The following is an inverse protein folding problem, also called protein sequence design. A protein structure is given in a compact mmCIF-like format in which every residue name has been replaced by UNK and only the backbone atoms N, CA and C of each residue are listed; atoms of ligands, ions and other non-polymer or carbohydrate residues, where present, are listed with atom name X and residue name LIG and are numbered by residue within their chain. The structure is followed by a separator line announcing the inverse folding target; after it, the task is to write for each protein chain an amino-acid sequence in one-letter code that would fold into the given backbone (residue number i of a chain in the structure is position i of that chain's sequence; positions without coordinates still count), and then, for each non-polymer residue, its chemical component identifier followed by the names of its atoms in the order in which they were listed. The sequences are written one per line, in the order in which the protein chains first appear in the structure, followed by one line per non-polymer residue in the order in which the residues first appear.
data_IF_768986783548
#
_entry.id   IF_768986783548
#
_cell.length_a   1.000
_cell.length_b   1.000
_cell.length_c   1.000
_cell.angle_alpha   90.00
_cell.angle_beta   90.00
_cell.angle_gamma   90.00
#
_symmetry.space_group_name_H-M   'P 1'
#
loop_
_entity.id
_entity.type
_entity.pdbx_description
1 polymer ?
#
# COMPACT_ATOMS: atom_id res chain seq x y z
N UNK A 1 8.25 10.19 -67.45
CA UNK A 1 7.66 10.76 -66.15
C UNK A 1 7.09 9.89 -65.57
N UNK A 2 7.47 9.36 -63.96
CA UNK A 2 6.62 8.89 -63.16
C UNK A 2 7.82 8.39 -62.21
N UNK A 3 7.14 9.19 -60.72
CA UNK A 3 8.22 9.39 -59.50
C UNK A 3 8.05 10.84 -58.45
N UNK A 4 6.34 10.65 -58.51
CA UNK A 4 6.05 11.34 -57.28
C UNK A 4 4.81 11.05 -56.45
N UNK A 5 3.99 9.96 -56.62
CA UNK A 5 2.76 9.39 -56.19
C UNK A 5 2.87 8.73 -55.09
N UNK A 6 3.92 7.85 -54.87
CA UNK A 6 4.44 7.10 -53.83
C UNK A 6 4.03 7.63 -52.25
N UNK A 7 4.53 9.07 -51.83
CA UNK A 7 5.09 9.61 -50.59
C UNK A 7 3.42 10.08 -50.27
N UNK A 8 2.69 10.37 -50.18
CA UNK A 8 1.59 10.70 -49.86
C UNK A 8 0.81 9.44 -49.49
N UNK A 9 0.75 8.43 -49.41
CA UNK A 9 -0.05 7.28 -49.43
C UNK A 9 0.33 6.45 -47.74
N UNK A 10 1.57 6.52 -47.55
CA UNK A 10 2.63 5.94 -46.19
C UNK A 10 1.66 7.13 -45.38
N UNK A 11 1.77 8.35 -44.99
CA UNK A 11 1.04 8.80 -44.44
C UNK A 11 0.10 8.85 -43.56
N UNK A 12 -1.00 8.03 -44.25
CA UNK A 12 -2.63 7.86 -43.79
C UNK A 12 -2.58 7.01 -42.83
N UNK A 13 -1.59 5.88 -42.63
CA UNK A 13 -2.04 4.88 -41.87
C UNK A 13 -1.56 4.66 -40.35
N UNK A 14 -1.16 5.74 -39.82
CA UNK A 14 -0.96 5.73 -37.97
C UNK A 14 -2.05 6.76 -37.36
N UNK A 15 -2.75 5.83 -36.96
CA UNK A 15 -3.98 6.52 -36.15
C UNK A 15 -3.82 5.40 -35.17
N UNK A 16 -3.04 5.48 -34.11
CA UNK A 16 -2.99 5.10 -32.88
C UNK A 16 -4.68 5.62 -32.19
N UNK A 17 -5.18 4.17 -32.31
CA UNK A 17 -6.29 4.31 -31.29
C UNK A 17 -6.09 4.32 -29.99
N UNK A 18 -5.66 5.14 -29.56
CA UNK A 18 -5.75 4.81 -28.10
C UNK A 18 -7.14 4.09 -27.43
N UNK A 19 -7.14 3.06 -27.01
CA UNK A 19 -7.95 3.51 -25.80
C UNK A 19 -8.04 3.88 -24.71
N UNK A 20 -9.05 4.80 -24.55
CA UNK A 20 -9.30 5.95 -23.17
C UNK A 20 -10.22 5.19 -22.71
N UNK A 21 -9.70 4.52 -21.51
CA UNK A 21 -10.32 3.72 -20.62
C UNK A 21 -11.61 4.33 -19.74
N UNK A 22 -12.69 4.01 -20.34
CA UNK A 22 -13.99 4.81 -20.70
C UNK A 22 -14.28 4.80 -19.37
N UNK A 23 -15.20 6.11 -18.76
CA UNK A 23 -15.16 6.65 -17.50
C UNK A 23 -17.00 5.56 -17.00
N UNK A 24 -17.00 4.64 -16.64
CA UNK A 24 -18.26 3.87 -16.33
C UNK A 24 -18.94 4.38 -15.38
N UNK A 25 -20.22 4.72 -15.81
CA UNK A 25 -21.39 5.37 -14.94
C UNK A 25 -21.66 4.40 -14.37
N UNK A 26 -22.88 4.40 -13.07
CA UNK A 26 -23.76 3.65 -12.79
C UNK A 26 -25.21 3.75 -12.91
N UNK A 27 -25.65 2.60 -13.33
CA UNK A 27 -27.18 2.42 -14.27
C UNK A 27 -28.55 3.80 -13.54
N UNK A 28 -27.94 3.32 -12.58
CA UNK A 28 -29.49 4.72 -11.63
C UNK A 28 -28.26 5.92 -10.72
N UNK A 29 -27.18 6.55 -11.73
CA UNK A 29 -27.15 7.63 -10.81
C UNK A 29 -27.70 8.91 -11.00
N UNK A 30 -27.79 9.87 -9.91
CA UNK A 30 -28.78 10.93 -10.17
C UNK A 30 -27.73 12.33 -11.09
N UNK A 31 -28.85 12.66 -11.73
CA UNK A 31 -28.59 14.10 -12.44
C UNK A 31 -27.53 14.93 -11.74
N UNK A 32 -27.84 15.15 -10.79
CA UNK A 32 -27.36 16.32 -9.57
C UNK A 32 -27.59 16.02 -8.45
N UNK A 33 -26.36 15.76 -7.31
CA UNK A 33 -26.16 15.90 -6.23
C UNK A 33 -26.19 17.56 -5.81
N UNK A 34 -26.86 17.62 -4.54
CA UNK A 34 -26.68 18.96 -3.60
C UNK A 34 -25.92 18.41 -2.14
N UNK A 35 -25.17 19.08 -1.86
CA UNK A 35 -24.00 18.91 -1.28
C UNK A 35 -24.14 19.06 0.56
N UNK A 36 -24.54 18.21 1.06
CA UNK A 36 -24.80 18.47 2.37
C UNK A 36 -23.65 18.19 3.58
N UNK A 37 -23.64 18.79 4.85
CA UNK A 37 -22.47 18.70 5.48
C UNK A 37 -22.24 17.29 5.93
N UNK A 38 -20.50 17.09 5.31
CA UNK A 38 -20.31 15.99 5.48
C UNK A 38 -19.94 15.04 4.03
N UNK A 39 -20.41 15.85 3.09
CA UNK A 39 -19.92 15.32 1.90
C UNK A 39 -19.04 15.27 1.51
N UNK A 40 -18.10 14.71 0.61
CA UNK A 40 -16.87 14.84 0.05
C UNK A 40 -16.87 15.01 -1.62
N UNK A 41 -16.46 15.13 -2.15
CA UNK A 41 -16.24 15.12 -4.18
C UNK A 41 -15.98 13.80 -4.09
N UNK A 42 -15.63 13.29 -3.22
CA UNK A 42 -15.20 11.74 -3.67
C UNK A 42 -16.47 10.62 -3.27
N UNK A 43 -17.06 11.06 -2.08
CA UNK A 43 -18.21 10.23 -1.68
C UNK A 43 -19.35 10.53 -2.65
N UNK A 44 -19.69 11.74 -3.36
CA UNK A 44 -20.57 12.26 -4.03
C UNK A 44 -20.04 11.32 -5.88
N UNK A 45 -18.84 11.41 -5.72
CA UNK A 45 -18.48 10.44 -7.00
C UNK A 45 -18.85 9.26 -7.26
N UNK A 46 -18.87 8.42 -6.01
CA UNK A 46 -19.45 7.27 -5.51
C UNK A 46 -20.80 7.06 -5.99
N UNK A 47 -21.60 7.99 -6.30
CA UNK A 47 -23.03 8.02 -6.34
C UNK A 47 -23.21 8.47 -8.17
N UNK A 48 -22.15 8.53 -8.88
CA UNK A 48 -22.51 8.61 -9.80
C UNK A 48 -21.39 7.73 -10.88
N UNK A 49 -20.33 7.34 -10.51
CA UNK A 49 -19.43 6.20 -11.10
C UNK A 49 -19.39 4.88 -10.60
N UNK A 50 -19.46 3.82 -11.38
CA UNK A 50 -18.91 2.23 -10.97
C UNK A 50 -18.49 2.39 -10.38
N UNK A 51 -16.97 2.45 -10.52
CA UNK A 51 -15.56 2.60 -10.19
C UNK A 51 -15.52 3.70 -9.03
N UNK A 52 -15.82 4.45 -7.72
CA UNK A 52 -15.56 5.19 -7.27
C UNK A 52 -14.18 5.50 -7.59
N UNK A 53 -12.79 5.00 -7.57
CA UNK A 53 -11.29 5.56 -7.70
C UNK A 53 -11.00 6.21 -9.11
N UNK A 54 -11.92 6.48 -9.89
CA UNK A 54 -11.51 7.51 -11.23
C UNK A 54 -11.78 8.30 -10.70
N UNK A 55 -12.08 9.05 -9.63
CA UNK A 55 -13.29 9.91 -9.37
C UNK A 55 -11.29 11.47 -9.26
N UNK A 56 -10.59 10.77 -9.32
CA UNK A 56 -8.91 11.65 -9.19
C UNK A 56 -8.63 12.43 -11.06
N UNK A 57 -8.97 11.24 -11.59
CA UNK A 57 -8.96 11.32 -13.27
C UNK A 57 -9.87 12.45 -13.76
N UNK A 58 -11.52 12.09 -13.29
CA UNK A 58 -12.50 13.21 -13.68
C UNK A 58 -12.34 14.97 -12.81
N UNK A 59 -11.84 14.78 -11.83
CA UNK A 59 -11.60 16.19 -11.03
C UNK A 59 -10.18 16.72 -12.05
N UNK A 60 -9.27 15.90 -12.04
CA UNK A 60 -8.70 16.53 -13.25
C UNK A 60 -8.71 16.89 -14.11
N UNK A 61 -10.00 16.48 -15.20
CA UNK A 61 -10.41 16.98 -16.31
C UNK A 61 -10.93 18.54 -15.83
N UNK A 62 -11.56 18.23 -15.03
CA UNK A 62 -12.35 19.93 -14.12
C UNK A 62 -11.73 20.80 -13.20
N UNK A 63 -10.65 20.91 -13.23
CA UNK A 63 -9.49 21.67 -12.44
C UNK A 63 -9.70 23.15 -12.80
N UNK A 64 -10.22 23.46 -13.87
CA UNK A 64 -10.47 24.82 -14.01
C UNK A 64 -11.87 25.23 -13.24
N UNK A 65 -12.61 24.58 -12.83
CA UNK A 65 -14.04 25.07 -11.93
C UNK A 65 -13.85 24.32 -11.01
N UNK A 66 -13.27 23.38 -10.43
CA UNK A 66 -12.67 23.16 -8.76
C UNK A 66 -11.38 23.34 -8.60
N UNK A 67 -10.98 24.19 -8.45
CA UNK A 67 -9.87 24.76 -8.02
C UNK A 67 -9.15 24.19 -6.76
N UNK A 68 -10.03 23.53 -5.78
CA UNK A 68 -9.55 22.73 -4.49
C UNK A 68 -10.64 21.73 -4.24
N UNK A 69 -10.50 20.09 -4.47
CA UNK A 69 -11.29 19.49 -4.03
C UNK A 69 -12.08 19.17 -2.92
N UNK A 70 -11.38 20.33 -1.84
CA UNK A 70 -11.89 20.10 -0.54
C UNK A 70 -12.26 21.30 0.14
N UNK A 71 -13.14 22.42 -1.25
CA UNK A 71 -13.54 23.16 -1.11
C UNK A 71 -15.40 23.23 -1.51
N UNK A 72 -15.69 22.41 -1.06
CA UNK A 72 -17.26 22.00 -1.47
C UNK A 72 -18.40 22.76 0.40
N UNK A 73 -19.13 23.15 0.24
CA UNK A 73 -20.10 23.41 1.02
C UNK A 73 -20.99 23.18 1.08
N UNK A 74 -22.22 23.12 2.09
CA UNK A 74 -23.46 22.41 2.21
C UNK A 74 -24.14 23.31 1.45
N UNK A 75 -24.97 23.10 0.49
CA UNK A 75 -25.82 23.57 -0.50
C UNK A 75 -25.20 24.25 -1.93
N UNK A 76 -23.84 23.35 -2.50
CA UNK A 76 -23.16 23.33 -3.56
C UNK A 76 -23.89 22.29 -4.28
N UNK A 77 -24.05 22.59 -6.06
CA UNK A 77 -24.89 21.09 -6.77
C UNK A 77 -23.57 20.84 -7.65
N UNK A 78 -23.75 19.73 -7.24
CA UNK A 78 -22.67 18.80 -8.27
C UNK A 78 -23.52 17.91 -9.48
N UNK A 79 -23.12 18.26 -10.50
CA UNK A 79 -23.51 17.72 -11.42
C UNK A 79 -23.13 16.70 -12.84
N UNK A 80 -23.38 16.12 -12.87
CA UNK A 80 -23.00 15.13 -14.35
C UNK A 80 -23.01 16.18 -15.23
N UNK A 81 -22.35 16.59 -16.09
CA UNK A 81 -22.44 17.23 -17.52
C UNK A 81 -21.80 16.18 -18.59
N UNK A 82 -22.19 15.63 -19.68
CA UNK A 82 -22.57 14.56 -20.69
C UNK A 82 -22.81 15.13 -21.86
N UNK A 83 -22.58 16.44 -22.32
CA UNK A 83 -22.57 17.51 -23.26
C UNK A 83 -21.61 17.59 -24.21
N UNK A 84 -19.96 17.29 -23.53
CA UNK A 84 -18.65 17.09 -24.30
C UNK A 84 -17.93 15.86 -25.01
N UNK A 85 -19.39 14.58 -24.52
CA UNK A 85 -18.95 13.27 -25.04
C UNK A 85 -18.10 12.60 -24.06
N UNK A 86 -17.41 13.13 -23.46
CA UNK A 86 -16.98 12.26 -21.82
C UNK A 86 -17.69 12.93 -20.62
N UNK A 87 -17.68 12.15 -19.76
CA UNK A 87 -18.57 12.30 -18.40
C UNK A 87 -18.04 13.37 -17.80
N UNK A 88 -18.08 14.72 -17.30
CA UNK A 88 -17.45 15.66 -16.31
C UNK A 88 -18.46 16.03 -15.35
N UNK A 89 -18.17 16.31 -14.14
CA UNK A 89 -18.21 16.81 -12.67
C UNK A 89 -18.68 17.88 -13.01
N UNK A 90 -19.52 18.72 -12.97
CA UNK A 90 -19.55 19.92 -12.71
C UNK A 90 -19.95 20.55 -11.46
N UNK A 91 -19.60 21.70 -10.73
CA UNK A 91 -20.27 22.55 -9.81
C UNK A 91 -20.78 23.59 -10.06
N UNK A 92 -22.05 23.73 -9.79
CA UNK A 92 -23.44 24.90 -9.96
C UNK A 92 -23.81 25.54 -8.65
N UNK A 93 -23.36 26.83 -8.93
CA UNK A 93 -23.49 27.69 -7.52
C UNK A 93 -24.80 28.32 -7.08
N UNK A 94 -25.79 27.81 -7.76
CA UNK A 94 -27.40 27.75 -7.18
C UNK A 94 -27.59 27.09 -5.78
N UNK A 95 -28.04 28.57 -5.13
CA UNK A 95 -28.59 28.75 -3.99
C UNK A 95 -29.96 28.69 -4.20
N UNK A 96 -30.13 27.37 -3.55
CA UNK A 96 -32.09 26.86 -3.74
C UNK A 96 -32.12 27.10 -2.38
N UNK A 97 -33.20 27.57 -1.99
CA UNK A 97 -34.57 27.75 -1.21
C UNK A 97 -35.20 26.40 -1.09
N UNK A 98 -34.86 26.01 0.44
CA UNK A 98 -35.42 24.74 0.89
C UNK A 98 -37.25 24.97 1.20
N UNK A 99 -37.46 23.69 0.51
CA UNK A 99 -39.46 23.48 0.79
C UNK A 99 -39.39 22.17 1.49
N UNK A 100 -39.93 21.49 2.51
CA UNK A 100 -39.68 20.82 3.82
C UNK A 100 -40.38 19.15 2.52
N UNK A 101 -39.58 18.41 1.96
CA UNK A 101 -40.13 16.90 1.61
C UNK A 101 -39.29 15.73 2.08
N UNK A 102 -40.03 14.95 3.00
CA UNK A 102 -39.37 13.66 3.73
C UNK A 102 -38.64 12.69 2.69
N UNK A 103 -37.41 12.87 2.92
CA UNK A 103 -36.85 11.75 2.12
C UNK A 103 -36.64 10.53 2.71
N UNK A 104 -36.93 9.50 2.47
CA UNK A 104 -36.35 8.36 2.60
C UNK A 104 -35.10 7.71 2.38
N UNK A 105 -34.20 7.61 3.47
CA UNK A 105 -32.58 7.43 3.46
C UNK A 105 -32.72 6.24 3.10
N UNK A 106 -31.93 5.05 2.01
CA UNK A 106 -31.63 4.42 1.86
C UNK A 106 -30.39 3.91 2.63
N UNK A 107 -30.46 2.59 3.50
CA UNK A 107 -29.66 3.07 4.59
C UNK A 107 -28.00 2.60 4.30
N UNK A 108 -27.21 3.68 4.66
CA UNK A 108 -26.02 4.10 4.27
C UNK A 108 -25.20 2.76 3.55
N UNK A 109 -24.56 3.05 2.50
CA UNK A 109 -23.63 2.86 2.30
C UNK A 109 -22.38 3.17 2.98
N UNK A 110 -21.60 2.96 4.16
CA UNK A 110 -20.93 3.72 5.04
C UNK A 110 -19.75 4.43 3.72
N UNK A 111 -20.00 5.72 4.01
CA UNK A 111 -18.81 6.45 3.52
C UNK A 111 -17.54 6.20 4.00
N UNK A 112 -16.41 5.88 3.30
CA UNK A 112 -14.85 5.32 3.42
C UNK A 112 -14.65 6.70 4.83
N UNK A 113 -14.78 6.11 5.88
CA UNK A 113 -13.78 7.56 6.54
C UNK A 113 -12.09 7.56 6.57
N UNK A 114 -12.21 8.87 6.04
CA UNK A 114 -10.83 9.14 6.21
C UNK A 114 -10.28 8.62 7.71
N UNK A 115 -9.52 8.25 7.51
CA UNK A 115 -9.12 7.66 9.05
C UNK A 115 -8.43 8.68 9.91
N UNK A 116 -9.38 8.78 10.71
CA UNK A 116 -8.91 10.13 11.59
C UNK A 116 -7.34 9.68 12.19
N UNK A 117 -6.89 10.74 12.32
CA UNK A 117 -5.43 10.73 12.60
C UNK A 117 -4.56 9.62 13.78
N UNK A 118 -6.02 9.49 14.88
CA UNK A 118 -6.16 9.13 15.96
C UNK A 118 -6.04 7.55 15.78
N UNK A 119 -6.54 7.47 14.78
CA UNK A 119 -6.71 5.70 14.95
C UNK A 119 -5.13 4.89 14.36
N UNK A 120 -4.39 5.90 13.40
CA UNK A 120 -3.23 5.59 12.77
C UNK A 120 -2.19 6.33 13.66
N UNK A 121 -2.10 7.12 14.46
CA UNK A 121 -0.99 7.85 15.16
C UNK A 121 -0.47 7.39 15.83
N UNK A 122 -0.62 5.95 16.97
CA UNK A 122 0.77 4.66 17.05
C UNK A 122 1.02 4.13 16.59
N UNK A 123 0.67 4.38 15.01
CA UNK A 123 1.02 3.44 13.99
C UNK A 123 2.15 4.33 13.11
N UNK A 124 1.67 5.63 12.68
CA UNK A 124 2.34 6.72 11.87
C UNK A 124 4.02 6.98 12.79
N UNK A 125 3.95 7.05 13.88
CA UNK A 125 4.93 7.67 14.71
C UNK A 125 6.47 6.10 14.85
N UNK A 126 5.72 5.09 15.01
CA UNK A 126 6.40 4.10 15.70
C UNK A 126 7.07 3.09 14.67
N UNK A 127 6.38 2.27 13.51
CA UNK A 127 7.14 1.20 12.95
C UNK A 127 8.22 1.71 11.93
N UNK A 128 9.41 1.65 12.55
CA UNK A 128 10.85 1.54 11.75
C UNK A 128 11.24 0.69 11.06
N UNK A 129 11.26 0.49 9.95
CA UNK A 129 12.47 -0.61 9.43
C UNK A 129 13.62 0.37 9.37
N UNK A 130 14.64 -1.08 9.80
CA UNK A 130 16.14 -0.53 9.56
C UNK A 130 16.44 -1.37 8.78
N UNK A 131 17.17 -0.56 7.81
CA UNK A 131 17.59 -0.97 6.23
C UNK A 131 19.38 -1.80 7.17
N UNK A 132 19.72 -2.85 6.58
CA UNK A 132 20.68 -3.70 7.07
C UNK A 132 21.57 -2.82 7.99
N UNK A 133 22.08 -3.00 9.31
CA UNK A 133 22.82 -2.11 10.06
C UNK A 133 22.90 -0.49 10.42
N UNK A 134 21.95 0.20 10.17
CA UNK A 134 21.67 1.23 10.57
C UNK A 134 21.31 1.08 12.21
N UNK A 135 20.86 0.30 13.03
CA UNK A 135 20.52 0.20 14.35
C UNK A 135 21.89 -0.26 15.13
N UNK A 136 22.84 -0.70 14.21
CA UNK A 136 24.04 -1.74 14.65
C UNK A 136 25.01 -0.18 15.32
N UNK A 137 24.91 0.69 14.98
CA UNK A 137 25.89 1.98 15.16
C UNK A 137 24.54 2.82 16.28
N UNK A 138 23.91 2.80 16.22
CA UNK A 138 22.72 3.36 17.25
C UNK A 138 23.23 3.57 18.79
N UNK A 139 22.73 4.44 19.08
CA UNK A 139 23.30 4.70 20.71
C UNK A 139 22.46 4.19 21.15
N UNK A 140 23.17 3.48 22.78
CA UNK A 140 22.52 2.27 23.48
C UNK A 140 22.40 2.86 24.99
N UNK A 141 20.98 2.46 25.30
CA UNK A 141 21.03 2.24 27.04
C UNK A 141 22.22 1.16 27.48
N UNK A 142 23.48 2.04 28.53
CA UNK A 142 24.62 0.93 28.77
C UNK A 142 23.92 0.37 30.47
N UNK A 143 23.28 1.48 30.93
CA UNK A 143 22.99 1.36 32.52
C UNK A 143 21.97 2.21 32.62
N UNK A 144 21.09 1.98 33.96
CA UNK A 144 20.13 2.58 34.67
C UNK A 144 20.59 3.27 35.96
N UNK A 145 19.64 4.31 36.90
CA UNK A 145 19.96 4.76 38.33
C UNK A 145 19.48 2.97 38.98
N UNK A 146 19.99 2.62 40.22
CA UNK A 146 20.10 2.02 40.92
C UNK A 146 20.14 0.97 40.58
N UNK A 147 20.69 0.41 38.93
CA UNK A 147 20.70 -1.08 38.61
C UNK A 147 19.28 -1.75 38.29
N UNK A 148 18.46 -0.89 38.36
CA UNK A 148 17.41 -1.58 38.13
C UNK A 148 17.15 -2.52 36.40
N UNK A 149 16.80 -3.51 36.76
CA UNK A 149 16.59 -4.28 35.26
C UNK A 149 15.31 -4.19 34.43
N UNK A 150 14.31 -3.48 34.85
CA UNK A 150 13.14 -2.83 33.70
C UNK A 150 13.19 -1.46 34.10
N UNK A 151 13.29 -0.71 33.05
CA UNK A 151 13.10 0.44 32.97
C UNK A 151 11.94 1.41 32.93
N UNK A 152 11.42 1.97 33.06
CA UNK A 152 10.08 2.50 33.62
C UNK A 152 9.85 3.91 33.53
N UNK A 153 8.87 4.51 33.32
CA UNK A 153 8.84 6.17 32.99
C UNK A 153 9.19 6.59 34.28
N UNK A 154 9.60 7.63 34.23
CA UNK A 154 11.06 8.90 35.08
C UNK A 154 12.28 7.87 35.82
N UNK A 155 12.34 6.73 34.84
CA UNK A 155 14.15 6.21 35.68
C UNK A 155 15.23 6.83 34.75
N UNK A 156 16.25 7.49 35.16
CA UNK A 156 17.23 7.95 34.57
C UNK A 156 18.20 6.70 34.24
N UNK A 157 18.87 7.02 33.12
CA UNK A 157 19.21 6.06 31.97
C UNK A 157 20.53 7.06 31.13
N UNK A 158 21.99 5.83 31.22
CA UNK A 158 23.47 6.38 30.66
C UNK A 158 23.53 6.12 29.73
N UNK A 159 23.17 6.40 28.50
CA UNK A 159 23.53 6.35 27.39
C UNK A 159 24.97 6.48 26.54
N UNK A 160 25.35 5.16 25.90
CA UNK A 160 26.87 5.75 25.17
C UNK A 160 26.28 6.23 23.34
N UNK A 161 28.11 6.53 22.61
CA UNK A 161 27.48 6.61 21.49
C UNK A 161 26.61 7.81 21.40
N UNK A 162 26.03 8.68 21.97
CA UNK A 162 25.27 9.27 21.16
C UNK A 162 26.09 10.61 21.10
N UNK A 163 25.90 11.51 19.91
CA UNK A 163 26.31 12.77 19.43
C UNK A 163 25.66 13.99 20.31
N UNK A 164 26.73 15.10 20.21
CA UNK A 164 26.13 16.01 20.98
C UNK A 164 25.43 16.64 19.83
N UNK A 165 23.87 17.11 19.98
CA UNK A 165 22.98 17.88 19.41
C UNK A 165 22.29 18.14 20.00
N UNK A 166 21.22 19.18 19.00
CA UNK A 166 20.15 19.68 19.36
C UNK A 166 18.74 19.44 19.88
N UNK A 167 18.67 17.92 19.44
CA UNK A 167 17.51 17.26 19.73
C UNK A 167 17.58 16.00 21.00
N UNK A 168 17.27 16.53 21.65
CA UNK A 168 16.86 15.97 22.93
C UNK A 168 15.84 14.94 22.91
N UNK A 169 14.82 14.96 22.15
CA UNK A 169 13.92 13.46 22.36
C UNK A 169 14.18 12.49 21.37
N UNK A 170 14.62 11.57 22.27
CA UNK A 170 14.93 10.29 21.34
C UNK A 170 13.69 8.62 21.60
N UNK A 171 13.52 8.00 20.59
CA UNK A 171 12.86 7.11 20.65
C UNK A 171 13.44 6.00 21.24
N UNK A 172 13.35 5.03 21.72
CA UNK A 172 13.86 3.46 21.55
C UNK A 172 13.21 2.55 21.40
N UNK A 173 14.25 1.73 21.00
CA UNK A 173 14.27 0.78 19.87
C UNK A 173 14.35 -0.66 20.02
N UNK A 174 13.83 -1.61 19.85
CA UNK A 174 14.62 -3.10 19.84
C UNK A 174 14.87 -4.22 18.43
N UNK A 175 15.90 -4.42 17.81
CA UNK A 175 15.71 -5.12 17.25
C UNK A 175 15.08 -6.34 16.74
N UNK A 176 14.01 -6.85 16.12
CA UNK A 176 13.11 -7.64 16.27
C UNK A 176 13.29 -8.68 15.08
N UNK A 177 12.42 -9.26 14.18
CA UNK A 177 13.10 -9.99 13.48
C UNK A 177 13.27 -9.70 11.86
N UNK A 178 14.21 -10.51 10.96
CA UNK A 178 14.18 -10.12 10.18
C UNK A 178 13.29 -10.53 9.02
N UNK A 179 12.87 -9.19 8.36
CA UNK A 179 12.08 -9.43 6.99
C UNK A 179 12.59 -9.73 5.94
N UNK A 180 12.40 -11.06 5.33
CA UNK A 180 12.38 -11.90 4.49
C UNK A 180 11.46 -11.77 3.13
N UNK A 181 11.90 -11.75 2.38
CA UNK A 181 10.40 -11.67 0.90
C UNK A 181 10.15 -13.38 0.57
N UNK A 182 8.85 -13.49 1.04
CA UNK A 182 8.60 -14.91 0.79
C UNK A 182 8.81 -15.29 -0.53
N UNK A 183 8.76 -14.59 -1.34
CA UNK A 183 9.09 -15.18 -2.65
C UNK A 183 10.54 -15.31 -3.29
N UNK A 184 11.49 -14.64 -3.26
CA UNK A 184 12.65 -14.48 -3.59
C UNK A 184 13.77 -15.04 -2.47
N UNK A 185 13.40 -14.99 -1.00
CA UNK A 185 14.20 -15.22 0.02
C UNK A 185 15.08 -14.50 0.66
N UNK A 186 15.11 -13.95 0.05
CA UNK A 186 16.04 -12.54 -0.11
C UNK A 186 15.50 -11.28 1.49
N UNK A 187 16.99 -11.25 2.14
CA UNK A 187 16.46 -10.63 3.62
C UNK A 187 16.50 -8.51 3.12
N UNK A 188 15.21 -8.28 3.39
CA UNK A 188 14.95 -7.00 3.01
C UNK A 188 15.22 -5.77 4.19
N UNK A 189 15.02 -6.84 5.34
CA UNK A 189 15.68 -5.51 6.57
C UNK A 189 15.09 -6.24 8.01
N UNK A 190 15.42 -5.35 8.96
CA UNK A 190 15.23 -6.08 10.15
C UNK A 190 14.05 -4.74 11.00
N UNK A 191 13.21 -5.60 11.69
CA UNK A 191 11.86 -4.90 11.96
C UNK A 191 12.79 -4.25 13.24
N UNK A 192 12.48 -3.25 13.50
CA UNK A 192 13.14 -2.56 14.73
C UNK A 192 11.14 -2.29 15.85
N UNK A 193 11.67 -2.87 16.50
CA UNK A 193 10.06 -2.91 17.79
C UNK A 193 10.61 -1.58 18.81
N UNK A 194 9.82 -0.69 18.32
CA UNK A 194 9.60 0.60 19.59
C UNK A 194 8.89 0.34 21.04
N UNK A 195 9.85 0.81 21.70
CA UNK A 195 9.55 0.58 23.40
C UNK A 195 9.38 1.32 23.70
N UNK A 196 9.80 2.82 23.66
CA UNK A 196 9.05 4.00 24.30
C UNK A 196 9.70 5.23 24.13
N UNK A 197 10.26 6.52 25.12
CA UNK A 197 10.64 7.69 24.36
C UNK A 197 11.57 8.12 26.24
N UNK A 198 13.02 8.70 25.40
CA UNK A 198 13.81 9.18 26.41
C UNK A 198 14.03 10.14 26.02
N UNK A 199 13.94 11.48 27.10
CA UNK A 199 14.67 12.97 26.77
C UNK A 199 16.02 12.69 27.40
N UNK A 200 16.65 13.35 26.61
CA UNK A 200 18.04 13.84 26.94
C UNK A 200 18.13 14.61 28.00
N UNK A 201 18.84 14.68 29.31
CA UNK A 201 19.02 15.56 30.19
C UNK A 201 20.63 16.21 29.83
N UNK A 202 21.47 15.69 29.83
CA UNK A 202 22.80 16.21 29.62
C UNK A 202 23.61 14.90 28.16
N UNK A 203 24.24 15.67 27.11
CA UNK A 203 25.18 14.97 26.11
C UNK A 203 26.37 15.02 27.08
N UNK A 204 27.10 13.65 26.57
CA UNK A 204 28.36 13.45 26.83
C UNK A 204 28.94 11.96 27.15
N UNK A 205 29.80 11.49 27.41
CA UNK A 205 29.98 10.11 27.46
C UNK A 205 30.71 9.72 28.92
N UNK A 206 29.62 8.82 29.29
CA UNK A 206 28.02 8.97 28.97
C UNK A 206 27.04 9.94 29.14
N UNK A 207 26.39 10.21 27.90
CA UNK A 207 25.28 10.74 28.22
C UNK A 207 23.99 10.52 29.42
N UNK A 208 23.58 11.18 29.79
CA UNK A 208 22.11 11.14 30.92
C UNK A 208 20.86 11.73 30.36
N UNK A 209 20.02 10.87 30.31
CA UNK A 209 18.26 10.65 30.17
C UNK A 209 17.17 10.26 30.67
N UNK A 210 15.87 10.53 30.52
CA UNK A 210 15.05 10.14 31.79
C UNK A 210 14.16 9.67 30.85
N UNK A 211 13.65 8.11 30.86
CA UNK A 211 12.61 7.75 30.44
C UNK A 211 11.12 8.25 30.84
N UNK A 212 10.98 9.08 29.78
CA UNK A 212 9.38 10.19 29.37
C UNK A 212 8.38 8.95 29.22
N UNK A 213 8.39 7.90 28.09
CA UNK A 213 7.13 7.32 28.07
C UNK A 213 7.73 5.54 28.03
N UNK A 214 7.23 4.40 28.85
CA UNK A 214 7.29 3.17 27.94
C UNK A 214 6.16 2.27 27.45
N UNK A 215 6.22 1.66 26.33
CA UNK A 215 4.89 1.38 25.46
C UNK A 215 5.17 -0.43 26.13
N UNK A 216 6.07 -0.79 25.73
CA UNK A 216 7.09 -2.01 25.96
C UNK A 216 8.19 -2.11 27.13
N UNK A 217 8.52 -2.95 27.82
CA UNK A 217 9.69 -3.24 28.73
C UNK A 217 10.96 -2.79 27.85
N UNK A 218 11.51 -1.70 28.57
CA UNK A 218 12.94 -1.28 28.09
C UNK A 218 13.81 -1.64 29.18
N UNK A 219 15.18 -2.17 28.53
CA UNK A 219 16.21 -2.79 28.92
C UNK A 219 17.40 -2.24 29.23
N UNK A 220 18.12 -2.35 29.61
CA UNK A 220 19.95 -1.93 28.97
C UNK A 220 20.27 -3.04 27.57
N UNK A 221 20.81 -2.55 26.91
CA UNK A 221 21.33 -2.66 25.54
C UNK A 221 20.45 -2.46 23.81
N UNK A 222 19.02 -1.71 24.86
CA UNK A 222 18.36 -1.43 23.54
C UNK A 222 18.42 0.06 23.40
N UNK A 223 18.63 0.23 21.42
CA UNK A 223 19.30 1.40 20.61
C UNK A 223 18.71 2.59 20.87
N UNK A 224 18.78 3.82 20.78
CA UNK A 224 17.92 4.93 21.02
C UNK A 224 18.45 5.62 18.84
N UNK A 225 17.08 6.15 18.61
CA UNK A 225 16.77 6.80 17.44
C UNK A 225 16.47 8.14 17.78
N UNK A 226 16.97 9.03 16.65
CA UNK A 226 16.25 10.01 16.77
C UNK A 226 14.58 10.58 16.63
N UNK A 227 14.13 10.61 17.62
CA UNK A 227 12.47 10.95 17.05
C UNK A 227 12.28 12.01 16.14
N UNK A 228 11.82 11.62 15.16
CA UNK A 228 11.65 12.15 13.95
C UNK A 228 10.07 13.09 14.23
N UNK A 229 10.43 14.72 13.62
CA UNK A 229 9.16 15.55 14.22
C UNK A 229 7.85 14.83 13.96
N UNK A 230 6.60 15.38 14.40
CA UNK A 230 5.37 14.53 13.86
C UNK A 230 4.66 14.81 13.06
N UNK A 231 4.44 13.39 12.60
CA UNK A 231 3.62 12.79 11.50
C UNK A 231 2.67 14.21 11.28
N UNK A 232 2.92 15.18 10.14
CA UNK A 232 2.09 16.27 10.08
C UNK A 232 0.91 15.71 8.55
N UNK A 233 0.85 14.88 8.14
CA UNK A 233 0.33 14.60 6.39
C UNK A 233 -0.92 13.78 7.08
N UNK A 234 -2.18 14.57 6.42
CA UNK A 234 -3.24 13.64 6.39
C UNK A 234 -3.13 12.52 5.03
N UNK A 235 -2.96 11.58 5.17
CA UNK A 235 -3.09 10.50 3.97
C UNK A 235 -4.35 11.05 2.86
N UNK A 236 -4.80 10.98 1.83
CA UNK A 236 -5.85 10.80 1.09
C UNK A 236 -5.87 8.96 0.41
N UNK A 237 -6.44 8.06 0.45
CA UNK A 237 -6.33 6.80 -0.18
C UNK A 237 -6.45 7.27 -1.33
N UNK A 238 -5.67 6.56 -2.55
CA UNK A 238 -5.53 6.54 -3.42
C UNK A 238 -5.12 5.06 -4.24
N UNK A 239 -5.62 4.71 -5.38
CA UNK A 239 -4.96 3.61 -6.04
C UNK A 239 -3.54 4.08 -6.81
N UNK A 240 -2.65 3.24 -6.48
CA UNK A 240 -1.28 2.96 -7.22
C UNK A 240 -2.01 3.14 -8.97
N UNK A 241 -1.18 4.07 -9.13
CA UNK A 241 -1.33 4.10 -10.94
C UNK A 241 -0.43 3.12 -11.97
N UNK A 242 0.24 2.31 -11.25
CA UNK A 242 0.93 0.53 -11.69
C UNK A 242 0.46 -0.40 -10.99
N UNK A 243 0.76 -1.18 -11.84
CA UNK A 243 -0.31 -2.31 -11.53
C UNK A 243 1.04 -2.93 -10.41
N UNK A 244 0.76 -3.22 -9.07
CA UNK A 244 1.21 -3.93 -7.67
C UNK A 244 0.62 -4.90 -7.27
N UNK A 245 1.60 -6.06 -7.49
CA UNK A 245 1.44 -7.33 -6.85
C UNK A 245 2.39 -7.60 -5.88
N UNK A 246 1.67 -7.99 -4.94
CA UNK A 246 2.74 -8.17 -3.80
C UNK A 246 2.27 -9.24 -2.43
N UNK A 247 2.89 -9.60 -1.54
CA UNK A 247 2.64 -9.99 -0.22
C UNK A 247 2.85 -9.93 0.62
N UNK A 248 1.58 -9.71 2.00
CA UNK A 248 1.98 -9.32 3.53
C UNK A 248 3.20 -10.51 3.81
N UNK A 249 4.34 -9.81 4.42
CA UNK A 249 5.37 -10.48 4.96
C UNK A 249 4.96 -10.89 6.64
N UNK A 250 4.72 -9.93 7.22
CA UNK A 250 4.50 -10.10 8.73
C UNK A 250 3.39 -9.02 9.50
N UNK A 251 2.56 -9.82 9.92
CA UNK A 251 1.50 -8.67 10.58
C UNK A 251 2.50 -8.16 11.98
N UNK A 252 2.30 -6.73 12.46
CA UNK A 252 3.02 -6.03 13.30
C UNK A 252 2.64 -6.50 14.78
N UNK A 253 3.19 -6.89 15.33
CA UNK A 253 2.58 -7.06 16.71
C UNK A 253 2.97 -8.72 17.21
N UNK A 254 3.28 -9.41 16.24
CA UNK A 254 3.82 -10.68 16.12
C UNK A 254 2.58 -11.85 16.04
N UNK A 255 1.11 -11.17 15.86
CA UNK A 255 -0.07 -12.31 15.62
C UNK A 255 -0.28 -13.06 14.73
N UNK A 256 -0.84 -14.38 15.11
CA UNK A 256 -1.30 -15.18 14.11
C UNK A 256 -1.90 -14.26 12.61
N UNK A 257 -3.20 -13.51 12.74
CA UNK A 257 -3.96 -12.81 12.19
C UNK A 257 -4.26 -11.76 12.50
N UNK A 258 -5.05 -10.87 11.43
CA UNK A 258 -4.66 -9.22 11.10
C UNK A 258 -5.74 -9.15 10.64
N UNK A 259 -6.90 -8.20 11.64
CA UNK A 259 -8.01 -7.48 11.78
C UNK A 259 -7.80 -6.08 11.08
N UNK A 260 -9.05 -5.58 11.10
CA UNK A 260 -9.32 -3.63 10.77
C UNK A 260 -8.24 -3.03 11.88
N UNK A 261 -7.95 -2.07 11.47
CA UNK A 261 -6.94 -0.96 12.33
C UNK A 261 -5.49 -2.11 12.38
N UNK A 262 -4.59 -2.68 11.82
CA UNK A 262 -3.73 -4.03 11.93
C UNK A 262 -2.85 -3.33 11.08
N UNK A 263 -1.46 -3.27 11.73
CA UNK A 263 0.02 -2.95 10.64
C UNK A 263 0.27 -4.22 10.06
N UNK A 264 0.65 -4.08 8.86
CA UNK A 264 1.37 -5.41 8.51
C UNK A 264 2.35 -4.82 7.21
N UNK A 265 3.54 -5.50 6.99
CA UNK A 265 4.58 -5.22 6.31
C UNK A 265 4.55 -5.91 4.91
N UNK A 266 4.55 -5.58 3.57
CA UNK A 266 4.62 -5.76 2.58
C UNK A 266 6.04 -5.88 1.68
N UNK A 267 6.02 -6.66 0.61
CA UNK A 267 7.31 -6.70 0.00
C UNK A 267 7.89 -6.33 -1.33
N UNK A 268 6.81 -4.92 -1.34
CA UNK A 268 6.77 -3.72 -2.08
C UNK A 268 7.20 -2.37 -1.77
N UNK A 269 8.13 -1.89 -2.13
CA UNK A 269 8.12 -0.47 -1.56
C UNK A 269 8.30 0.60 -2.66
N UNK A 270 9.17 1.63 -2.31
CA UNK A 270 8.89 2.88 -3.55
C UNK A 270 9.66 2.66 -4.68
N UNK A 271 10.43 1.62 -4.90
CA UNK A 271 11.25 1.06 -6.27
C UNK A 271 10.24 0.74 -6.67
N UNK A 272 9.19 -0.28 -6.26
CA UNK A 272 7.86 -0.84 -7.14
C UNK A 272 6.82 -0.30 -7.62
N UNK A 273 7.11 1.33 -7.00
CA UNK A 273 5.96 2.54 -7.28
C UNK A 273 4.78 2.23 -6.24
N UNK A 274 5.53 2.20 -5.14
CA UNK A 274 4.21 2.56 -3.89
C UNK A 274 4.37 3.71 -2.82
N UNK A 275 3.38 4.62 -2.89
CA UNK A 275 3.50 5.90 -1.77
C UNK A 275 2.50 5.51 -0.81
N UNK A 276 2.88 6.78 -0.09
CA UNK A 276 1.69 6.58 1.30
C UNK A 276 0.79 7.13 1.07
N UNK A 277 -0.65 6.77 1.49
CA UNK A 277 -1.52 6.73 0.80
C UNK A 277 -2.47 5.74 -0.08
N UNK A 278 -1.79 4.61 -0.57
CA UNK A 278 -1.76 4.09 -1.80
C UNK A 278 -2.86 2.94 -1.25
N UNK A 279 -3.63 2.54 -1.96
CA UNK A 279 -4.58 1.42 -1.07
C UNK A 279 -4.62 0.47 -2.28
N UNK A 280 -4.59 -0.92 -1.49
CA UNK A 280 -4.31 -2.03 -2.15
C UNK A 280 -5.35 -3.08 -1.67
N UNK A 281 -5.92 -4.19 -2.86
CA UNK A 281 -6.89 -5.14 -2.32
C UNK A 281 -6.09 -6.50 -1.68
N UNK A 282 -6.70 -6.74 -0.22
CA UNK A 282 -6.05 -8.31 0.21
C UNK A 282 -6.98 -9.03 -0.42
N UNK A 283 -5.92 -10.32 -0.89
CA UNK A 283 -6.50 -11.02 -1.31
C UNK A 283 -5.65 -12.73 -0.35
N UNK A 284 -6.94 -13.38 -0.11
CA UNK A 284 -6.34 -15.04 0.75
C UNK A 284 -6.45 -15.56 -0.80
N UNK A 285 -5.23 -16.24 -0.69
CA UNK A 285 -4.48 -17.40 -1.33
C UNK A 285 -5.62 -18.74 -1.20
N UNK A 286 -6.21 -18.96 -2.66
CA UNK A 286 -7.10 -20.11 -2.33
C UNK A 286 -6.65 -21.26 -1.76
N UNK A 287 -7.40 -22.25 -0.83
CA UNK A 287 -6.70 -23.42 -0.65
C UNK A 287 -6.63 -24.37 -1.52
N UNK A 288 -5.30 -25.32 -1.66
CA UNK A 288 -5.52 -26.15 -1.81
C UNK A 288 -6.42 -27.70 -1.49
N UNK A 289 -7.38 -27.85 -2.42
CA UNK A 289 -7.83 -29.01 -1.54
C UNK A 289 -8.13 -30.10 -2.58
N UNK A 290 -7.82 -31.38 -2.15
CA UNK A 290 -7.59 -32.81 -2.81
C UNK A 290 -9.44 -32.90 -3.50
N UNK A 291 -9.47 -32.94 -4.77
CA UNK A 291 -10.70 -33.31 -5.89
C UNK A 291 -11.03 -34.70 -5.16
N UNK A 292 -12.11 -34.39 -4.54
CA UNK A 292 -13.55 -35.91 -3.73
C UNK A 292 -13.67 -36.46 -4.59
N UNK A 293 -13.51 -36.63 -6.02
CA UNK A 293 -13.98 -37.55 -7.00
C UNK A 293 -12.56 -37.72 -8.01
N UNK A 294 -11.38 -37.72 -7.56
CA UNK A 294 -9.86 -37.52 -7.86
C UNK A 294 -10.26 -39.37 -7.66
N UNK A 295 -9.77 -40.39 -8.98
CA UNK A 295 -9.61 -41.58 -9.28
C UNK A 295 -8.40 -42.02 -9.83
N UNK A 296 -7.70 -43.51 -9.79
CA UNK A 296 -6.42 -43.78 -10.19
C UNK A 296 -6.54 -43.80 -11.41
N UNK A 297 -7.44 -43.53 -12.40
CA UNK A 297 -7.79 -43.90 -13.58
C UNK A 297 -7.91 -42.31 -14.30
N UNK A 298 -7.85 -41.51 -13.66
CA UNK A 298 -7.47 -39.86 -14.14
C UNK A 298 -5.67 -39.54 -13.74
N UNK A 299 -5.20 -40.45 -12.91
CA UNK A 299 -3.82 -40.37 -12.92
C UNK A 299 -2.94 -40.62 -14.49
N UNK A 300 -3.46 -41.28 -15.07
CA UNK A 300 -3.25 -42.28 -16.80
C UNK A 300 -3.66 -41.28 -17.64
N UNK A 301 -4.36 -39.68 -17.17
CA UNK A 301 -5.15 -38.93 -18.07
C UNK A 301 -4.48 -37.57 -18.60
N UNK A 302 -3.77 -37.43 -17.26
CA UNK A 302 -2.91 -36.08 -17.22
C UNK A 302 -1.24 -36.46 -17.57
N UNK A 303 -0.92 -37.14 -18.05
CA UNK A 303 0.15 -37.13 -19.00
C UNK A 303 0.25 -37.84 -20.05
N UNK A 304 -0.08 -37.07 -21.26
CA UNK A 304 0.64 -36.93 -22.24
C UNK A 304 2.38 -36.23 -22.23
N UNK A 305 3.40 -37.40 -21.90
CA UNK A 305 4.62 -37.09 -21.93
C UNK A 305 4.94 -35.79 -22.83
N UNK A 306 4.62 -34.59 -21.57
CA UNK A 306 5.88 -33.47 -22.07
C UNK A 306 7.55 -33.58 -22.46
N UNK A 307 7.51 -34.71 -22.98
CA UNK A 307 8.35 -34.52 -23.74
C UNK A 307 8.94 -33.53 -25.04
N UNK A 308 9.28 -32.07 -24.40
CA UNK A 308 10.13 -31.05 -24.99
C UNK A 308 10.71 -30.92 -24.05
N UNK A 309 11.91 -30.92 -24.14
CA UNK A 309 13.34 -30.33 -23.63
C UNK A 309 13.54 -28.87 -24.38
N UNK A 310 12.72 -28.48 -25.11
CA UNK A 310 13.07 -27.55 -26.41
C UNK A 310 11.85 -26.56 -26.33
N UNK A 311 12.05 -25.62 -25.67
CA UNK A 311 11.01 -24.60 -25.80
C UNK A 311 12.20 -23.85 -24.88
N UNK A 312 13.29 -23.30 -24.36
CA UNK A 312 14.01 -22.36 -24.64
C UNK A 312 13.74 -21.25 -25.17
N UNK A 313 12.95 -19.93 -24.83
CA UNK A 313 12.39 -19.23 -25.93
C UNK A 313 13.80 -18.13 -25.27
N UNK A 314 15.19 -18.82 -25.89
CA UNK A 314 16.10 -17.78 -25.52
C UNK A 314 16.09 -16.92 -26.84
N UNK A 315 16.19 -15.54 -26.13
CA UNK A 315 16.63 -14.22 -27.40
C UNK A 315 18.17 -14.18 -27.89
N UNK A 316 18.43 -15.02 -28.86
CA UNK A 316 20.10 -15.06 -29.09
C UNK A 316 20.37 -13.93 -30.25
N UNK A 317 20.83 -12.67 -29.76
CA UNK A 317 21.52 -12.13 -30.58
C UNK A 317 23.05 -12.11 -30.97
N UNK A 318 23.62 -11.54 -32.17
CA UNK A 318 25.06 -11.78 -32.55
C UNK A 318 25.72 -10.13 -31.73
N UNK A 319 26.59 -10.24 -30.96
CA UNK A 319 27.37 -9.26 -30.70
C UNK A 319 27.96 -8.61 -31.75
N UNK A 320 28.93 -7.42 -31.78
CA UNK A 320 30.02 -6.67 -32.63
C UNK A 320 30.49 -7.77 -33.28
N UNK A 321 30.70 -8.90 -32.58
CA UNK A 321 32.12 -9.62 -32.32
C UNK A 321 31.92 -10.87 -33.65
N UNK A 322 30.47 -10.75 -34.05
CA UNK A 322 30.28 -12.18 -34.49
C UNK A 322 30.02 -13.34 -33.40
N UNK A 323 30.08 -13.26 -32.45
CA UNK A 323 29.10 -14.62 -31.22
C UNK A 323 27.84 -13.94 -30.92
N UNK A 324 27.27 -15.61 -30.84
CA UNK A 324 25.95 -15.72 -30.20
C UNK A 324 26.16 -15.03 -28.39
N UNK A 325 25.20 -14.19 -28.53
CA UNK A 325 25.04 -13.77 -27.01
C UNK A 325 23.64 -13.88 -26.63
N UNK A 326 23.11 -14.66 -25.74
CA UNK A 326 21.74 -15.28 -25.14
C UNK A 326 21.86 -14.60 -24.03
N UNK A 327 20.74 -13.80 -24.10
CA UNK A 327 19.80 -13.13 -22.94
C UNK A 327 18.97 -14.20 -22.15
N UNK A 328 19.21 -13.88 -20.73
CA UNK A 328 18.69 -15.05 -19.97
C UNK A 328 17.61 -14.08 -18.99
N UNK A 329 17.61 -12.50 -19.69
CA UNK A 329 16.80 -11.87 -18.28
C UNK A 329 15.56 -11.40 -18.52
N UNK A 330 14.51 -12.36 -19.14
CA UNK A 330 13.67 -12.39 -19.80
C UNK A 330 12.13 -12.99 -19.41
N UNK A 331 12.32 -14.11 -18.42
CA UNK A 331 11.29 -15.09 -18.07
C UNK A 331 11.46 -15.75 -16.83
N UNK A 332 11.13 -14.58 -15.91
CA UNK A 332 10.69 -15.47 -14.61
C UNK A 332 9.45 -15.43 -14.39
N UNK A 333 8.42 -16.05 -15.41
CA UNK A 333 7.11 -16.20 -15.02
C UNK A 333 7.11 -17.04 -13.96
N UNK A 334 7.65 -17.24 -12.56
CA UNK A 334 7.71 -17.90 -11.68
C UNK A 334 6.55 -18.61 -11.69
N UNK A 335 6.77 -20.34 -11.99
CA UNK A 335 6.07 -21.67 -12.52
C UNK A 335 5.34 -21.38 -10.75
N UNK A 336 3.83 -21.43 -10.35
CA UNK A 336 3.23 -22.04 -9.51
C UNK A 336 3.58 -23.19 -9.16
N UNK A 337 4.46 -23.90 -7.92
CA UNK A 337 4.38 -25.06 -7.73
C UNK A 337 3.61 -26.10 -8.14
N UNK A 338 3.64 -27.36 -9.42
CA UNK A 338 2.91 -27.73 -10.19
C UNK A 338 2.02 -28.77 -9.42
N UNK A 339 0.54 -27.99 -9.12
CA UNK A 339 -0.49 -28.88 -8.07
C UNK A 339 -0.12 -30.28 -8.10
N UNK A 340 -0.32 -31.01 -7.31
CA UNK A 340 -0.44 -32.61 -7.18
C UNK A 340 -1.72 -33.27 -8.85
N UNK A 341 -2.11 -34.06 -9.60
CA UNK A 341 -2.75 -34.57 -10.32
C UNK A 341 -4.32 -34.59 -9.35
N UNK A 342 -4.16 -34.74 -8.07
CA UNK A 342 -5.50 -35.09 -7.38
C UNK A 342 -5.56 -33.62 -6.43
N UNK A 343 -5.08 -32.43 -6.35
CA UNK A 343 -4.97 -31.32 -6.08
C UNK A 343 -5.94 -29.91 -7.20
N UNK A 344 -6.57 -29.38 -6.35
CA UNK A 344 -7.26 -28.60 -7.02
C UNK A 344 -7.46 -26.51 -6.37
N UNK A 345 -6.65 -26.12 -6.85
CA UNK A 345 -6.24 -24.70 -6.40
C UNK A 345 -7.77 -23.86 -6.59
N UNK A 346 -8.34 -23.74 -5.39
CA UNK A 346 -9.64 -22.54 -5.15
C UNK A 346 -9.19 -21.22 -5.81
N UNK A 347 -10.21 -20.64 -6.05
CA UNK A 347 -9.68 -19.08 -6.60
C UNK A 347 -9.30 -17.98 -5.21
N UNK A 348 -8.32 -16.97 -5.91
CA UNK A 348 -8.13 -16.41 -4.67
C UNK A 348 -9.28 -15.34 -4.33
N UNK A 349 -9.51 -15.06 -3.59
CA UNK A 349 -10.80 -14.31 -2.71
C UNK A 349 -10.63 -13.09 -1.84
N UNK A 350 -11.00 -11.93 -2.22
CA UNK A 350 -10.90 -10.75 -1.63
C UNK A 350 -11.51 -10.51 -0.01
N UNK A 351 -10.45 -10.65 0.50
CA UNK A 351 -10.60 -10.57 1.83
C UNK A 351 -10.64 -9.41 3.10
N UNK A 352 -9.98 -8.03 1.83
CA UNK A 352 -9.78 -6.95 2.62
C UNK A 352 -9.64 -5.79 1.56
N UNK A 353 -8.69 -4.78 2.64
CA UNK A 353 -8.40 -3.30 2.24
C UNK A 353 -6.92 -2.85 2.65
N UNK A 354 -6.08 -2.59 2.81
CA UNK A 354 -4.71 -1.98 2.78
C UNK A 354 -4.11 -0.59 2.46
N UNK A 355 -3.82 0.48 3.48
CA UNK A 355 -3.44 1.47 3.07
C UNK A 355 -2.15 1.54 3.14
N UNK A 356 -1.38 2.09 2.42
CA UNK A 356 0.29 2.47 2.84
C UNK A 356 0.26 3.57 3.24
N UNK A 357 0.82 3.48 4.33
CA UNK A 357 1.24 4.81 5.07
C UNK A 357 2.98 4.96 5.78
N UNK A 358 3.62 4.20 5.14
CA UNK A 358 4.68 4.39 4.89
C UNK A 358 5.61 3.32 4.33
N UNK A 359 6.45 4.45 3.39
CA UNK A 359 7.28 3.49 2.62
C UNK A 359 9.04 3.50 2.68
N UNK A 360 9.52 2.09 2.28
CA UNK A 360 10.65 1.90 2.34
C UNK A 360 11.34 2.08 0.72
N UNK A 361 12.64 1.76 0.71
CA UNK A 361 12.87 1.53 -1.02
C UNK A 361 11.82 0.25 -1.59
N UNK A 362 12.01 -0.69 -0.55
CA UNK A 362 11.85 -2.42 -1.37
C UNK A 362 10.76 -3.23 0.14
N UNK A 363 9.79 -2.25 0.41
CA UNK A 363 9.07 -2.34 1.86
C UNK A 363 8.32 -1.30 2.12
N UNK A 364 6.84 -1.99 2.19
CA UNK A 364 6.53 -0.70 2.99
C UNK A 364 5.39 -1.68 4.05
N UNK A 365 5.03 -0.27 5.02
CA UNK A 365 3.59 -0.98 5.68
C UNK A 365 2.56 0.16 5.62
N UNK A 366 1.49 -1.35 5.69
CA UNK A 366 0.15 -0.58 5.40
C UNK A 366 -0.66 -1.00 6.66
N UNK A 367 -1.60 -0.08 6.68
CA UNK A 367 -2.99 -0.51 7.76
C UNK A 367 -4.06 -1.32 7.16
N UNK A 368 -4.53 -2.38 7.43
CA UNK A 368 -5.73 -2.98 7.10
C UNK A 368 -6.70 -2.27 7.24
N UNK A 369 -7.65 -1.14 6.54
CA UNK A 369 -8.72 -0.46 6.43
C UNK A 369 -9.79 -1.36 6.83
N UNK A 370 -10.16 -2.15 6.15
CA UNK A 370 -11.35 -3.45 6.01
C UNK A 370 -11.08 -4.47 6.30
N UNK A 371 -11.80 -5.87 6.90
CA UNK A 371 -11.66 -6.95 6.24
C UNK A 371 -12.69 -7.51 6.70
N UNK A 372 -13.26 -8.50 6.11
CA UNK A 372 -14.57 -9.66 5.66
C UNK A 372 -13.98 -10.86 6.52
N UNK A 373 -12.81 -11.34 6.45
CA UNK A 373 -12.32 -12.32 7.30
C UNK A 373 -11.04 -11.97 7.58
N UNK A 374 -10.75 -12.90 8.74
CA UNK A 374 -8.53 -12.88 8.93
C UNK A 374 -7.88 -12.53 8.10
N UNK A 375 -6.73 -11.69 8.08
CA UNK A 375 -5.54 -11.45 7.02
C UNK A 375 -4.39 -11.86 7.83
N UNK A 376 -3.98 -13.05 6.79
CA UNK A 376 -2.56 -13.88 6.99
C UNK A 376 -1.41 -13.48 6.64
N UNK A 377 0.07 -13.91 6.72
CA UNK A 377 1.53 -13.44 6.41
C UNK A 377 0.78 -14.14 5.12
N UNK A 378 1.71 -14.15 3.72
CA UNK A 378 1.36 -14.69 2.76
C UNK A 378 0.49 -13.99 1.91
N UNK A 379 -0.74 -13.64 2.37
CA UNK A 379 -1.53 -12.93 1.48
C UNK A 379 -1.28 -11.83 0.78
N UNK A 380 -1.89 -12.31 -0.41
CA UNK A 380 -1.22 -11.41 -2.04
C UNK A 380 -1.89 -10.06 -1.26
N UNK A 381 -1.55 -9.24 -1.99
CA UNK A 381 -1.64 -7.53 -2.02
C UNK A 381 -1.94 -7.06 -3.83
N UNK A 382 -2.82 -6.94 -4.07
CA UNK A 382 -2.41 -6.06 -5.31
C UNK A 382 -3.59 -4.49 -5.80
N UNK A 383 -3.25 -3.98 -6.97
CA UNK A 383 -3.85 -2.93 -6.88
C UNK A 383 -5.74 -3.03 -7.13
N UNK A 384 -6.38 -2.62 -6.92
CA UNK A 384 -8.07 -3.17 -6.34
C UNK A 384 -9.00 -2.67 -7.54
#
# INVERSE_FOLDING_TARGET
MKKRIITLLVLSCLSLSSFADEIALQKNHPDRHIVVKGDTLWGISAKFLKDPWQWPKVWKMNRAEIKNPHRIYPGDVVALDNSSGTPQLRLMHETVTLQPGVVEEPLAKEAIQTIAPSVIGPFLSQPLLIENGQLDNAPRIVSAQENRLVLSPGTRVYINNIKDGSNTHWNVYRPGEQLTDPETKEVLGTEAIYLGDVNIARFGAPATGDIVRAKEEIFTKDRLVVSADEFKSSFVPHAPETLINGRIMRIYGGVAEAGPNTVVSINRGKKDGLEEGHVLAVNRYGRIIKDPEFTAADSNKVVPEQKNLKELNLDIYTGPDGKKVVNLAKNQVRSQPALAPNELKLPDERVGLLMIFRTFDRISYGLIMSSSDAIYALDTVQTP
#
